data_IF_401248890718
#
_entry.id   IF_401248890718
#
_cell.length_a   1.000
_cell.length_b   1.000
_cell.length_c   1.000
_cell.angle_alpha   90.00
_cell.angle_beta   90.00
_cell.angle_gamma   90.00
#
_symmetry.space_group_name_H-M   'P 1'
#
loop_
_entity.id
_entity.type
_entity.pdbx_description
1 polymer ?
#
# COMPACT_ATOMS: atom_id res chain seq x y z
N UNK A 1 -0.55 -22.94 51.21
CA UNK A 1 -0.68 -23.30 50.63
C UNK A 1 -0.12 -22.94 49.39
N UNK A 2 -0.89 -22.54 48.83
CA UNK A 2 -0.96 -22.91 47.65
C UNK A 2 -0.12 -21.89 47.34
N UNK A 3 -0.11 -21.68 46.20
CA UNK A 3 -0.02 -20.68 45.57
C UNK A 3 -0.35 -20.57 44.50
N UNK A 4 -0.07 -19.83 43.66
CA UNK A 4 -0.86 -19.82 42.78
C UNK A 4 0.30 -19.44 41.85
N UNK A 5 0.07 -19.92 40.76
CA UNK A 5 1.36 -19.44 40.21
C UNK A 5 0.96 -18.77 39.26
N UNK A 6 0.36 -17.76 38.61
CA UNK A 6 0.16 -17.46 37.42
C UNK A 6 0.97 -17.39 36.39
N UNK A 7 0.75 -18.08 35.50
CA UNK A 7 1.40 -18.22 34.62
C UNK A 7 1.44 -16.93 33.66
N UNK A 8 2.64 -16.49 33.29
CA UNK A 8 1.94 -15.22 32.82
C UNK A 8 1.96 -15.97 31.40
N UNK A 9 1.65 -15.62 30.58
CA UNK A 9 2.06 -15.44 28.85
C UNK A 9 2.35 -14.90 28.91
N UNK A 10 3.65 -14.48 28.18
CA UNK A 10 3.83 -14.05 27.59
C UNK A 10 3.67 -13.97 26.26
N UNK A 11 2.81 -12.56 25.62
CA UNK A 11 2.78 -12.96 24.02
C UNK A 11 3.55 -12.28 23.29
N UNK A 12 4.34 -12.39 23.08
CA UNK A 12 5.17 -11.91 22.02
C UNK A 12 4.24 -11.96 20.54
N UNK A 13 4.39 -10.95 20.32
CA UNK A 13 3.84 -10.65 19.05
C UNK A 13 4.86 -9.99 18.11
N UNK A 14 5.12 -10.81 17.60
CA UNK A 14 6.30 -10.45 16.46
C UNK A 14 5.80 -10.68 15.61
N UNK A 15 5.80 -9.27 15.17
CA UNK A 15 5.46 -8.19 14.23
C UNK A 15 6.43 -9.12 13.21
N UNK A 16 5.81 -9.62 12.41
CA UNK A 16 6.88 -9.70 11.13
C UNK A 16 6.54 -8.69 10.33
N UNK A 17 7.46 -7.73 9.57
CA UNK A 17 7.18 -6.77 9.23
C UNK A 17 7.83 -7.45 8.07
N UNK A 18 6.57 -7.36 6.86
CA UNK A 18 7.24 -7.98 5.46
C UNK A 18 7.49 -7.01 4.79
N UNK A 19 8.67 -6.69 4.42
CA UNK A 19 9.51 -6.09 4.26
C UNK A 19 9.27 -5.43 2.94
N UNK A 20 8.36 -5.98 2.50
CA UNK A 20 7.92 -5.46 0.71
C UNK A 20 7.22 -4.14 0.86
N UNK A 21 6.33 -4.51 1.20
CA UNK A 21 5.19 -2.95 0.94
C UNK A 21 4.67 -2.51 2.09
N UNK A 22 4.70 -1.35 2.06
CA UNK A 22 4.57 -0.47 2.94
C UNK A 22 3.03 0.07 2.70
N UNK A 23 2.02 -0.26 3.64
CA UNK A 23 0.84 0.35 3.27
C UNK A 23 0.75 1.85 3.10
N UNK A 24 -0.08 2.65 2.59
CA UNK A 24 -0.21 3.71 2.29
C UNK A 24 -1.09 4.28 2.88
N UNK A 25 -0.44 5.56 3.28
CA UNK A 25 -1.53 6.38 4.53
C UNK A 25 -2.87 6.53 4.02
N UNK A 26 -4.02 6.90 4.44
CA UNK A 26 -5.03 7.89 3.94
C UNK A 26 -5.11 8.85 3.25
N UNK A 27 -4.28 9.79 3.58
CA UNK A 27 -3.76 11.07 3.11
C UNK A 27 -2.76 10.97 1.34
N UNK A 28 -2.15 9.86 1.57
CA UNK A 28 -1.24 9.69 0.12
C UNK A 28 -2.20 8.90 -0.30
N UNK A 29 -3.07 7.88 0.00
CA UNK A 29 -3.63 7.16 -0.80
C UNK A 29 -5.48 8.36 -1.09
N UNK A 30 -5.41 9.08 -0.93
CA UNK A 30 -6.40 10.27 -1.45
C UNK A 30 -5.81 11.47 -2.37
N UNK A 31 -4.16 11.43 -2.40
CA UNK A 31 -3.77 12.03 -3.75
C UNK A 31 -3.49 11.07 -4.38
N UNK A 32 -3.10 9.99 -4.56
CA UNK A 32 -2.93 8.60 -5.61
C UNK A 32 -4.34 8.81 -6.17
N UNK A 33 -5.22 8.47 -5.33
CA UNK A 33 -6.82 8.33 -5.96
C UNK A 33 -7.16 9.69 -7.24
N UNK A 34 -7.01 10.72 -6.92
CA UNK A 34 -6.24 11.92 -7.60
C UNK A 34 -5.75 12.11 -8.81
N UNK A 35 -5.12 11.34 -8.73
CA UNK A 35 -4.07 11.37 -9.62
C UNK A 35 -4.38 10.18 -10.76
N UNK A 36 -5.15 9.29 -10.22
CA UNK A 36 -5.56 8.18 -11.37
C UNK A 36 -6.90 8.67 -12.02
N UNK A 37 -7.63 9.58 -11.10
CA UNK A 37 -8.77 10.20 -11.75
C UNK A 37 -8.74 10.88 -13.21
N UNK A 38 -7.74 11.36 -12.91
CA UNK A 38 -6.96 12.69 -13.52
C UNK A 38 -6.62 11.49 -15.28
N UNK A 39 -6.62 10.46 -14.84
CA UNK A 39 -6.11 9.53 -16.17
C UNK A 39 -7.74 8.52 -16.56
N UNK A 40 -8.65 8.66 -15.76
CA UNK A 40 -9.80 8.30 -16.00
C UNK A 40 -10.22 6.73 -15.06
N UNK A 41 -9.12 6.45 -14.53
CA UNK A 41 -8.94 5.26 -13.41
C UNK A 41 -9.45 5.31 -12.25
N UNK A 42 -9.31 4.19 -11.61
CA UNK A 42 -9.82 4.45 -9.85
C UNK A 42 -9.75 3.16 -9.31
N UNK A 43 -9.56 2.91 -7.84
CA UNK A 43 -9.72 1.67 -7.12
C UNK A 43 -8.19 1.37 -7.59
N UNK A 44 -8.05 -0.52 -7.32
CA UNK A 44 -6.82 -0.56 -7.52
C UNK A 44 -6.10 -0.79 -5.92
N UNK A 45 -5.41 -1.67 -5.57
CA UNK A 45 -4.51 -1.86 -4.57
C UNK A 45 -3.16 -0.61 -4.96
N UNK A 46 -3.42 -0.16 -3.46
CA UNK A 46 -2.12 0.90 -3.32
C UNK A 46 -1.14 0.61 -2.58
N UNK A 47 0.20 0.51 -3.08
CA UNK A 47 1.20 0.09 -2.13
C UNK A 47 2.43 1.10 -2.57
N UNK A 48 3.39 1.23 -1.03
CA UNK A 48 4.28 2.32 -1.18
C UNK A 48 5.63 0.71 -1.96
N UNK A 49 6.16 1.16 -3.38
CA UNK A 49 7.00 -0.19 -3.58
C UNK A 49 8.45 -0.09 -2.66
N UNK A 50 8.81 1.23 -2.41
CA UNK A 50 10.16 1.34 -1.30
C UNK A 50 9.78 2.43 -1.02
N UNK A 51 10.54 2.80 0.36
CA UNK A 51 10.40 3.92 1.20
C UNK A 51 11.46 4.64 0.75
N UNK A 52 12.79 4.00 0.34
CA UNK A 52 13.86 4.49 -0.62
C UNK A 52 13.40 5.84 -1.62
N UNK A 53 12.87 5.32 -2.44
CA UNK A 53 12.60 5.60 -3.73
C UNK A 53 11.45 6.57 -3.80
N UNK A 54 10.39 6.18 -2.30
CA UNK A 54 9.02 6.79 -2.73
C UNK A 54 8.33 6.85 -3.97
N UNK A 55 8.47 5.15 -4.68
CA UNK A 55 7.39 5.15 -5.67
C UNK A 55 6.44 4.59 -5.15
N UNK A 56 5.41 5.18 -5.43
CA UNK A 56 4.06 4.17 -5.35
C UNK A 56 3.43 3.46 -6.61
N UNK A 57 2.55 2.18 -6.08
CA UNK A 57 2.22 1.08 -7.04
C UNK A 57 0.81 1.24 -7.17
N UNK A 58 0.10 1.00 -8.02
CA UNK A 58 -1.54 0.88 -7.60
C UNK A 58 -1.98 -0.17 -8.73
N UNK A 59 -2.00 -1.32 -8.29
CA UNK A 59 -2.04 -3.10 -8.88
C UNK A 59 -3.96 -2.84 -9.37
N UNK A 60 -3.91 -2.99 -10.69
CA UNK A 60 -5.42 -3.47 -11.06
C UNK A 60 -6.58 -2.59 -10.95
N UNK A 61 -5.38 -1.05 -11.25
CA UNK A 61 -6.40 -0.59 -11.48
C UNK A 61 -7.64 0.05 -12.51
N UNK A 62 -8.88 0.44 -12.30
CA UNK A 62 -9.93 0.24 -13.53
C UNK A 62 -9.92 1.46 -13.92
N UNK A 63 -9.79 1.04 -15.47
CA UNK A 63 -9.54 2.42 -16.62
C UNK A 63 -10.83 2.51 -17.25
N UNK A 64 -10.79 3.57 -18.45
CA UNK A 64 -11.98 3.28 -18.75
C UNK A 64 -12.32 2.34 -19.96
N UNK A 65 -10.66 1.56 -20.27
CA UNK A 65 -10.77 0.40 -21.33
C UNK A 65 -10.10 -0.67 -21.00
N UNK A 66 -9.70 -0.92 -19.45
CA UNK A 66 -8.99 -1.81 -18.84
C UNK A 66 -8.72 -2.24 -17.38
N UNK A 67 -7.78 -2.67 -16.75
CA UNK A 67 -6.91 -2.71 -16.01
C UNK A 67 -5.63 -2.78 -16.23
N UNK A 68 -5.14 -2.09 -15.27
CA UNK A 68 -4.05 -1.10 -15.47
C UNK A 68 -2.94 -1.22 -14.52
N UNK A 69 -1.70 -1.06 -14.49
CA UNK A 69 -0.67 -0.94 -12.75
C UNK A 69 -0.15 0.17 -13.17
N UNK A 70 -0.08 0.55 -12.29
CA UNK A 70 0.40 2.55 -12.34
C UNK A 70 1.37 2.65 -11.50
N UNK A 71 2.16 3.12 -11.93
CA UNK A 71 3.73 3.51 -11.20
C UNK A 71 3.54 5.28 -10.77
N UNK A 72 3.28 5.69 -9.51
CA UNK A 72 3.37 7.13 -9.33
C UNK A 72 4.83 7.39 -8.54
N UNK A 73 5.19 8.56 -8.82
CA UNK A 73 6.72 9.06 -8.10
C UNK A 73 6.32 9.69 -7.03
N UNK A 74 7.17 10.12 -5.77
CA UNK A 74 7.29 10.48 -5.00
C UNK A 74 6.42 11.87 -4.83
N UNK A 75 6.09 12.27 -5.85
CA UNK A 75 5.41 13.44 -5.94
C UNK A 75 4.02 13.21 -6.51
N UNK A 76 3.31 12.00 -6.23
CA UNK A 76 2.46 11.73 -6.65
C UNK A 76 2.17 11.93 -8.59
N UNK A 77 2.83 12.09 -9.05
CA UNK A 77 2.86 11.85 -10.83
C UNK A 77 2.84 10.47 -11.41
N UNK A 78 1.99 10.36 -12.14
CA UNK A 78 1.86 9.03 -13.12
C UNK A 78 3.06 8.83 -13.91
N UNK A 79 4.16 7.96 -13.45
CA UNK A 79 5.62 7.68 -14.21
C UNK A 79 5.37 6.04 -15.36
N UNK A 80 4.50 5.69 -14.69
CA UNK A 80 4.49 4.12 -15.81
C UNK A 80 2.81 3.20 -15.61
N UNK A 81 2.47 3.04 -16.84
CA UNK A 81 1.01 2.81 -16.85
C UNK A 81 1.34 1.57 -17.58
N UNK A 82 1.04 0.42 -17.05
CA UNK A 82 1.01 -1.10 -17.77
C UNK A 82 -0.45 -1.86 -17.38
N UNK A 83 -0.61 -2.26 -18.75
CA UNK A 83 -1.83 -2.60 -18.79
C UNK A 83 -1.67 -4.26 -18.35
N UNK A 84 -2.87 -4.11 -17.90
CA UNK A 84 -2.65 -5.77 -17.14
C UNK A 84 -3.22 -6.74 -17.98
#
# INVERSE_FOLDING_TARGET
>A
MKHILVPFLAVTMSSTTALADAQVSPADAAKIQAALQAWGCSGGKMEQENEATGVYEVDDAKCKDGQYDIKLDKDFKVIVITRD
#
